data_IF_532428684301
#
_entry.id   IF_532428684301
#
_cell.length_a   1.000
_cell.length_b   1.000
_cell.length_c   1.000
_cell.angle_alpha   90.00
_cell.angle_beta   90.00
_cell.angle_gamma   90.00
#
_symmetry.space_group_name_H-M   'P 1'
#
loop_
_entity.id
_entity.type
_entity.pdbx_description
1 polymer ?
#
# COMPACT_ATOMS: atom_id res chain seq x y z
N UNK A 1 -13.21 -2.13 -20.99
CA UNK A 1 -12.39 -3.22 -20.59
C UNK A 1 -11.26 -2.65 -20.46
N UNK A 2 -10.84 -1.64 -19.78
CA UNK A 2 -9.35 -1.53 -19.58
C UNK A 2 -8.46 -2.00 -18.82
N UNK A 3 -9.07 -3.47 -18.09
CA UNK A 3 -8.43 -4.04 -17.18
C UNK A 3 -7.47 -5.12 -18.60
N UNK A 4 -8.04 -5.39 -19.93
CA UNK A 4 -7.41 -6.55 -20.94
C UNK A 4 -5.93 -5.73 -21.39
N UNK A 5 -5.74 -4.27 -21.09
CA UNK A 5 -5.01 -3.87 -21.09
C UNK A 5 -3.53 -3.47 -20.47
N UNK A 6 -3.51 -3.81 -19.25
CA UNK A 6 -3.00 -4.06 -17.87
C UNK A 6 -1.65 -4.61 -18.08
N UNK A 7 -1.70 -6.19 -19.08
CA UNK A 7 -0.66 -6.86 -19.18
C UNK A 7 0.90 -6.33 -19.93
N UNK A 8 0.18 -5.07 -20.71
CA UNK A 8 0.89 -4.75 -21.79
C UNK A 8 0.97 -3.16 -21.02
N UNK A 9 1.74 -3.04 -19.68
CA UNK A 9 1.68 -1.93 -18.91
C UNK A 9 3.19 -1.59 -19.99
N UNK A 10 3.13 0.43 -19.31
CA UNK A 10 4.35 0.52 -20.54
C UNK A 10 5.60 0.35 -18.99
N UNK A 11 6.97 0.30 -20.15
CA UNK A 11 7.72 0.20 -19.29
C UNK A 11 8.67 0.84 -18.02
N UNK A 12 8.26 1.93 -18.12
CA UNK A 12 8.41 3.10 -17.64
C UNK A 12 7.54 2.90 -16.47
N UNK A 13 6.73 2.93 -16.28
CA UNK A 13 5.72 2.27 -15.01
C UNK A 13 6.24 1.37 -14.18
N UNK A 14 6.63 0.71 -14.75
CA UNK A 14 7.39 -1.02 -14.34
C UNK A 14 8.34 -0.64 -13.29
N UNK A 15 9.71 0.02 -13.71
CA UNK A 15 10.61 0.71 -13.38
C UNK A 15 10.33 1.67 -12.05
N UNK A 16 9.46 2.71 -12.45
CA UNK A 16 8.81 3.46 -11.58
C UNK A 16 8.24 2.42 -10.13
N UNK A 17 7.67 1.72 -10.30
CA UNK A 17 7.49 0.70 -9.31
C UNK A 17 8.37 0.05 -8.66
N UNK A 18 9.31 -0.82 -9.46
CA UNK A 18 10.57 -1.10 -9.03
C UNK A 18 11.41 -0.59 -7.71
N UNK A 19 11.83 1.09 -8.45
CA UNK A 19 12.64 1.94 -7.68
C UNK A 19 11.88 2.32 -6.58
N UNK A 20 10.29 2.32 -6.12
CA UNK A 20 9.67 2.70 -5.37
C UNK A 20 9.14 1.57 -4.45
N UNK A 21 9.66 0.22 -4.84
CA UNK A 21 9.43 -0.90 -3.88
C UNK A 21 10.83 -0.81 -3.59
N UNK A 22 11.88 -0.86 -4.05
CA UNK A 22 13.26 -0.80 -3.76
C UNK A 22 13.38 0.55 -2.70
N UNK A 23 12.93 1.38 -2.68
CA UNK A 23 13.29 2.55 -1.97
C UNK A 23 12.34 2.60 -0.36
N UNK A 24 11.36 1.67 -0.47
CA UNK A 24 10.82 1.48 0.99
C UNK A 24 11.17 0.41 1.53
N UNK A 25 11.89 -0.65 0.64
CA UNK A 25 12.57 -1.75 1.18
C UNK A 25 14.08 -1.57 1.96
N UNK A 26 14.46 -0.51 1.54
CA UNK A 26 15.58 0.06 2.35
C UNK A 26 15.89 1.20 3.43
N UNK A 27 14.47 1.30 3.31
CA UNK A 27 14.00 2.11 4.66
C UNK A 27 13.29 1.77 5.65
N UNK A 28 12.35 0.58 5.30
CA UNK A 28 11.19 0.33 6.22
C UNK A 28 11.83 -1.55 7.04
N UNK A 29 11.53 -1.87 7.99
CA UNK A 29 11.18 -3.39 8.20
C UNK A 29 10.55 -3.87 7.97
N UNK A 30 9.23 -3.47 7.77
CA UNK A 30 7.89 -3.62 7.38
C UNK A 30 7.12 -2.83 6.51
N UNK A 31 6.32 -3.37 5.37
CA UNK A 31 5.22 -2.01 5.08
C UNK A 31 4.05 -2.36 5.06
N UNK A 32 2.76 -1.51 5.44
CA UNK A 32 1.33 -2.41 5.65
C UNK A 32 0.20 -1.20 4.36
N UNK A 33 -0.03 -2.98 4.00
CA UNK A 33 -0.77 -2.82 2.62
C UNK A 33 -2.27 -2.40 3.01
N UNK A 34 -2.94 -1.21 2.78
CA UNK A 34 -4.37 -1.18 2.96
C UNK A 34 -4.81 -1.00 2.16
N UNK A 35 -6.20 -1.94 2.38
CA UNK A 35 -7.08 -1.97 1.17
C UNK A 35 -8.13 -2.76 1.63
N UNK A 36 -8.97 -2.92 0.92
CA UNK A 36 -10.48 -3.67 0.77
C UNK A 36 -10.93 -4.36 -0.75
N UNK A 37 -11.37 -5.09 0.03
CA UNK A 37 -11.72 -5.90 -1.95
C UNK A 37 -10.50 -6.46 -2.96
N UNK A 38 -10.24 -5.64 -3.94
CA UNK A 38 -9.71 -5.68 -5.00
C UNK A 38 -7.80 -5.03 -4.67
N UNK A 39 -8.51 -4.01 -3.92
CA UNK A 39 -7.07 -3.44 -3.47
C UNK A 39 -6.43 -4.10 -2.79
N UNK A 40 -6.32 -5.24 -2.39
CA UNK A 40 -5.49 -6.14 -1.38
C UNK A 40 -5.93 -7.54 -2.11
N UNK A 41 -7.00 -7.78 -1.89
CA UNK A 41 -6.76 -9.54 -2.32
C UNK A 41 -6.21 -10.19 -3.50
N UNK A 42 -5.65 -9.41 -4.60
CA UNK A 42 -5.02 -9.58 -5.52
C UNK A 42 -3.84 -9.84 -5.30
N UNK A 43 -3.27 -8.98 -4.72
CA UNK A 43 -1.68 -8.57 -4.50
C UNK A 43 -1.24 -10.20 -2.84
N UNK A 44 -2.42 -9.83 -2.51
CA UNK A 44 -2.26 -11.15 -1.28
C UNK A 44 -2.06 -12.67 -1.98
N UNK A 45 -3.02 -12.86 -2.62
CA UNK A 45 -2.96 -13.90 -3.45
C UNK A 45 -1.98 -14.82 -3.99
N UNK A 46 -1.37 -13.73 -4.74
CA UNK A 46 -0.35 -13.99 -5.75
C UNK A 46 1.07 -13.90 -5.03
N UNK A 47 1.16 -13.22 -3.52
CA UNK A 47 2.14 -13.17 -2.47
C UNK A 47 1.96 -14.59 -2.21
N UNK A 48 1.25 -14.99 -1.44
CA UNK A 48 0.84 -16.59 -0.81
C UNK A 48 0.79 -17.32 -1.79
N UNK A 49 1.05 -17.55 -2.79
CA UNK A 49 1.11 -18.33 -3.82
C UNK A 49 2.24 -18.30 -4.48
N UNK A 50 3.31 -17.63 -3.99
CA UNK A 50 4.83 -17.33 -4.73
C UNK A 50 5.77 -17.83 -3.49
N UNK A 51 5.66 -16.96 -2.14
CA UNK A 51 5.75 -17.13 -0.93
C UNK A 51 5.81 -18.62 -0.29
N UNK A 52 6.66 -19.18 0.58
CA UNK A 52 6.89 -20.32 1.06
C UNK A 52 6.20 -20.30 2.08
N UNK A 53 5.33 -20.77 3.04
CA UNK A 53 4.47 -21.08 4.06
C UNK A 53 6.01 -20.37 5.07
N UNK A 54 5.57 -19.78 6.20
CA UNK A 54 6.17 -18.65 6.51
C UNK A 54 6.79 -20.06 8.12
N UNK A 55 7.26 -20.38 7.32
CA UNK A 55 8.71 -21.51 8.87
C UNK A 55 9.95 -20.57 8.65
N UNK A 56 10.74 -19.71 7.28
CA UNK A 56 11.41 -19.00 7.38
C UNK A 56 11.03 -17.26 7.58
N UNK A 57 11.32 -17.14 8.86
CA UNK A 57 11.54 -15.80 9.07
C UNK A 57 12.48 -14.98 8.37
N UNK A 58 11.72 -14.62 6.89
CA UNK A 58 12.45 -13.72 6.31
C UNK A 58 11.69 -12.61 5.87
N UNK A 59 12.22 -11.27 6.17
CA UNK A 59 12.08 -9.76 5.92
C UNK A 59 11.98 -9.94 4.75
N UNK A 60 11.73 -8.49 3.94
CA UNK A 60 10.46 -8.19 4.79
C UNK A 60 9.25 -8.12 4.55
N UNK A 61 8.74 -7.89 5.55
CA UNK A 61 7.26 -8.62 6.00
C UNK A 61 6.25 -7.73 5.29
N UNK A 62 5.45 -7.70 4.37
CA UNK A 62 3.95 -7.13 3.49
C UNK A 62 3.07 -7.32 5.18
N UNK A 63 2.21 -6.12 5.35
CA UNK A 63 0.83 -7.09 6.25
C UNK A 63 0.06 -6.28 5.47
N UNK A 64 -1.23 -6.64 5.80
CA UNK A 64 -2.66 -5.85 5.23
C UNK A 64 -3.11 -5.52 6.27
N UNK A 65 -3.95 -4.26 6.22
CA UNK A 65 -4.47 -3.85 6.94
C UNK A 65 -6.09 -3.20 6.30
N UNK A 66 -7.15 -2.94 7.03
CA UNK A 66 -8.40 -1.92 6.25
C UNK A 66 -9.01 -2.87 5.35
N UNK A 67 -9.44 -3.83 5.83
CA UNK A 67 -9.70 -5.10 4.62
C UNK A 67 -11.40 -5.33 5.80
N UNK A 68 -11.33 -5.18 7.13
CA UNK A 68 -12.27 -5.20 8.49
C UNK A 68 -11.96 -3.93 9.23
N UNK A 69 -12.81 -3.92 10.55
CA UNK A 69 -13.02 -2.76 11.37
C UNK A 69 -13.17 -3.73 12.67
N UNK A 70 -11.91 -5.12 12.56
CA UNK A 70 -11.54 -5.49 13.61
C UNK A 70 -10.77 -4.95 14.82
N UNK A 71 -11.11 -4.27 15.51
CA UNK A 71 -10.41 -3.57 16.82
C UNK A 71 -9.06 -3.78 17.59
N UNK A 72 -9.52 -5.74 17.72
CA UNK A 72 -8.72 -6.44 18.32
C UNK A 72 -6.93 -6.53 17.29
N UNK A 73 -7.48 -6.91 16.35
CA UNK A 73 -6.43 -6.94 14.90
C UNK A 73 -5.79 -5.99 14.84
N UNK A 74 -6.55 -3.96 14.76
CA UNK A 74 -5.68 -3.36 15.01
C UNK A 74 -4.89 -3.21 16.23
N UNK A 75 -5.33 -3.06 17.01
CA UNK A 75 -4.39 -2.88 18.22
C UNK A 75 -3.62 -4.08 17.99
N UNK A 76 -3.60 -5.18 17.53
CA UNK A 76 -2.37 -6.28 17.60
C UNK A 76 -1.03 -5.59 16.44
N UNK A 77 -1.64 -5.57 15.12
CA UNK A 77 -0.80 -4.71 14.41
C UNK A 77 0.30 -3.17 14.60
N UNK A 78 -0.78 -2.30 15.66
CA UNK A 78 0.02 -1.26 16.18
C UNK A 78 0.91 -1.75 17.08
N UNK A 79 0.79 -2.59 18.41
CA UNK A 79 1.66 -3.02 18.31
C UNK A 79 2.89 -3.55 18.08
N UNK A 80 2.53 -4.28 17.06
CA UNK A 80 3.94 -5.24 16.60
C UNK A 80 4.52 -3.82 15.94
N UNK A 81 3.70 -2.59 15.34
CA UNK A 81 4.67 -1.48 14.73
C UNK A 81 5.08 -0.86 15.55
N UNK A 82 5.05 -0.80 16.67
CA UNK A 82 5.43 0.41 17.93
C UNK A 82 7.04 -0.07 17.79
N UNK A 83 7.70 1.27 17.76
CA UNK A 83 9.22 1.71 17.61
C UNK A 83 9.74 1.44 16.51
N UNK A 84 8.99 0.33 14.89
CA UNK A 84 9.65 -0.28 14.15
C UNK A 84 9.35 1.03 13.18
N UNK A 85 10.62 0.63 12.22
CA UNK A 85 10.57 1.87 10.66
C UNK A 85 9.74 0.73 9.89
N UNK A 86 8.74 1.49 9.29
CA UNK A 86 7.59 0.89 8.63
C UNK A 86 6.93 1.80 7.37
N UNK A 87 6.55 1.29 6.42
CA UNK A 87 6.15 2.17 5.09
C UNK A 87 4.77 1.73 5.30
N UNK A 88 3.63 2.85 4.60
CA UNK A 88 2.11 2.32 4.02
C UNK A 88 1.83 2.61 3.10
N UNK A 89 1.64 1.36 1.86
CA UNK A 89 0.65 1.57 0.74
C UNK A 89 -0.34 1.30 0.93
N UNK A 90 -1.46 3.00 0.87
CA UNK A 90 -2.59 2.82 1.06
C UNK A 90 -3.11 3.02 -0.47
N UNK A 91 -4.42 1.83 -0.68
CA UNK A 91 -4.68 1.74 -1.67
C UNK A 91 -6.64 2.33 -1.69
N UNK A 92 -6.81 3.12 -2.45
CA UNK A 92 -7.94 3.41 -2.40
C UNK A 92 -8.69 4.37 -3.91
N UNK A 93 -9.48 3.61 -4.69
CA UNK A 93 -9.66 4.11 -5.82
C UNK A 93 -10.85 5.65 -5.30
N UNK A 94 -11.87 5.80 -4.42
CA UNK A 94 -12.67 6.25 -3.99
C UNK A 94 -12.14 7.06 -3.49
N UNK A 95 -11.21 7.16 -2.32
CA UNK A 95 -10.51 7.60 -1.42
C UNK A 95 -11.66 7.72 0.26
N UNK A 96 -13.04 7.31 0.11
CA UNK A 96 -13.95 7.71 0.37
C UNK A 96 -14.27 6.12 1.45
N UNK A 97 -13.59 4.87 1.06
CA UNK A 97 -14.00 3.58 1.91
C UNK A 97 -13.52 3.99 3.12
N UNK A 98 -14.78 3.57 4.57
CA UNK A 98 -14.30 3.61 5.86
C UNK A 98 -13.24 2.94 6.24
N UNK A 99 -13.27 1.78 6.17
CA UNK A 99 -12.24 0.80 6.76
C UNK A 99 -11.15 0.92 6.53
N UNK A 100 -10.86 1.43 5.40
CA UNK A 100 -9.23 1.78 5.06
C UNK A 100 -8.64 3.26 5.42
N UNK A 101 -9.85 3.86 5.67
CA UNK A 101 -9.66 5.27 5.93
C UNK A 101 -9.33 5.52 7.53
N UNK A 102 -10.19 4.84 8.26
CA UNK A 102 -9.85 4.25 9.60
C UNK A 102 -8.71 3.39 9.79
N UNK A 103 -8.05 2.70 9.31
CA UNK A 103 -6.90 1.90 9.50
C UNK A 103 -5.90 2.94 9.12
N UNK A 104 -5.89 3.45 7.95
CA UNK A 104 -4.71 4.84 7.23
C UNK A 104 -4.56 5.67 8.22
N UNK A 105 -5.63 6.18 9.65
CA UNK A 105 -5.70 7.47 10.02
C UNK A 105 -4.44 7.01 11.55
N UNK A 106 -4.94 5.72 11.59
CA UNK A 106 -4.67 4.92 12.94
C UNK A 106 -3.39 4.99 12.58
N UNK A 107 -2.85 4.22 11.40
CA UNK A 107 -1.44 3.90 11.03
C UNK A 107 -0.63 4.93 11.09
N UNK A 108 -1.14 5.87 10.15
CA UNK A 108 -0.12 7.23 10.12
C UNK A 108 0.16 8.12 11.16
N UNK A 109 -0.86 7.72 12.31
CA UNK A 109 -0.76 8.50 13.58
C UNK A 109 0.46 7.97 14.37
N UNK A 110 0.37 6.20 14.19
CA UNK A 110 1.86 5.78 14.55
C UNK A 110 3.14 5.57 13.85
N UNK A 111 2.98 5.79 12.73
CA UNK A 111 4.28 6.60 11.78
C UNK A 111 4.83 7.86 12.14
N UNK A 112 3.86 9.04 12.72
CA UNK A 112 4.23 10.42 12.74
C UNK A 112 5.05 9.79 14.41
N UNK A 113 4.40 9.22 15.15
CA UNK A 113 5.22 8.82 16.34
C UNK A 113 6.60 8.30 16.52
N UNK A 114 6.36 6.97 15.68
CA UNK A 114 7.99 6.01 15.32
C UNK A 114 8.68 7.31 14.84
N UNK A 115 8.35 7.98 13.68
CA UNK A 115 9.21 8.99 13.12
C UNK A 115 9.34 10.37 13.92
N UNK A 116 9.16 10.36 15.38
CA UNK A 116 9.59 11.72 16.22
C UNK A 116 9.04 12.94 15.62
N UNK A 117 8.20 12.88 14.56
CA UNK A 117 7.75 14.11 13.54
C UNK A 117 8.41 14.07 12.30
N UNK A 118 10.06 13.81 12.24
CA UNK A 118 10.10 13.79 10.78
C UNK A 118 9.10 13.77 9.30
N UNK A 119 9.03 14.75 9.42
CA UNK A 119 8.18 15.10 8.23
C UNK A 119 8.76 14.52 6.67
N UNK A 120 9.79 14.42 6.42
CA UNK A 120 10.57 13.63 5.31
C UNK A 120 10.06 12.42 5.39
N UNK A 121 10.72 11.63 6.66
CA UNK A 121 10.13 10.21 6.73
C UNK A 121 9.08 9.72 6.67
N UNK A 122 8.33 10.59 7.11
CA UNK A 122 7.40 9.87 7.20
C UNK A 122 6.30 10.38 5.60
N UNK A 123 6.93 11.35 4.94
CA UNK A 123 6.41 11.48 3.32
C UNK A 123 6.66 10.61 2.86
N UNK A 124 7.94 10.26 2.58
CA UNK A 124 8.75 9.33 1.95
C UNK A 124 8.25 7.99 2.43
N UNK A 125 7.69 7.37 3.50
CA UNK A 125 7.13 5.84 3.74
C UNK A 125 6.12 5.72 3.75
N UNK A 126 5.49 6.69 3.08
CA UNK A 126 3.77 6.99 2.40
C UNK A 126 3.39 6.73 1.04
N UNK A 127 3.35 5.99 0.33
CA UNK A 127 2.99 5.68 -0.94
C UNK A 127 1.61 5.61 -1.20
N UNK A 128 0.61 6.74 -2.21
CA UNK A 128 -0.90 6.16 -2.13
C UNK A 128 -1.12 5.83 -3.68
N UNK A 129 -1.98 4.91 -3.71
CA UNK A 129 -2.97 4.62 -5.57
C UNK A 129 -4.30 5.16 -5.01
N UNK A 130 -4.81 5.91 -5.84
CA UNK A 130 -5.95 6.16 -6.18
C UNK A 130 -6.26 6.57 -7.13
N UNK A 131 -7.54 6.96 -7.65
CA UNK A 131 -7.76 7.85 -9.14
C UNK A 131 -6.99 8.96 -9.37
N UNK A 132 -6.95 8.96 -10.47
CA UNK A 132 -5.66 10.09 -10.94
C UNK A 132 -5.87 11.67 -10.51
N UNK A 133 -7.54 11.88 -10.87
CA UNK A 133 -7.56 13.04 -10.81
C UNK A 133 -8.72 13.40 -9.50
N UNK A 134 -9.93 12.38 -8.87
CA UNK A 134 -10.94 12.64 -8.46
C UNK A 134 -10.49 12.21 -7.08
N UNK A 135 -11.58 12.40 -5.77
CA UNK A 135 -11.42 11.41 -4.57
C UNK A 135 -10.89 12.19 -3.55
N UNK A 136 -10.81 11.93 -2.26
CA UNK A 136 -10.40 12.90 -0.82
C UNK A 136 -8.84 12.69 -1.31
N UNK A 137 -8.38 10.91 -1.23
CA UNK A 137 -7.25 10.31 -1.31
C UNK A 137 -6.50 11.27 -1.89
N UNK A 138 -6.60 11.28 -3.05
CA UNK A 138 -6.17 12.40 -4.47
C UNK A 138 -5.42 13.41 -3.67
N UNK A 139 -6.93 14.45 -3.11
CA UNK A 139 -6.56 15.10 -2.63
C UNK A 139 -5.46 15.34 -1.11
N UNK A 140 -5.50 14.62 -0.20
CA UNK A 140 -4.69 13.86 0.74
C UNK A 140 -3.05 13.90 -0.04
N UNK A 141 -3.09 13.23 -0.84
CA UNK A 141 -1.99 12.71 -1.44
C UNK A 141 -1.24 13.85 -2.07
N UNK A 142 -1.74 15.25 -2.87
CA UNK A 142 -1.20 16.20 -3.32
C UNK A 142 -0.94 17.56 -2.18
N UNK A 143 -2.00 17.48 -0.99
CA UNK A 143 -1.78 18.07 0.29
C UNK A 143 -0.21 18.23 0.95
N UNK A 144 0.03 16.67 1.09
CA UNK A 144 0.77 15.99 2.01
C UNK A 144 2.15 15.70 1.13
N UNK A 145 2.12 15.78 -0.30
CA UNK A 145 3.00 15.62 -1.23
C UNK A 145 3.63 13.54 -0.78
N UNK A 146 2.89 12.47 -1.10
CA UNK A 146 3.07 11.46 -0.66
C UNK A 146 3.05 10.86 -2.20
N UNK A 147 3.93 10.17 -2.52
CA UNK A 147 4.10 9.66 -4.19
C UNK A 147 2.97 8.87 -4.20
N UNK A 148 2.30 8.89 -5.20
CA UNK A 148 1.47 8.61 -5.88
C UNK A 148 1.28 7.38 -6.98
N UNK A 149 0.57 6.97 -7.14
CA UNK A 149 0.10 6.12 -8.43
C UNK A 149 -0.93 6.02 -8.99
N UNK A 150 -1.68 6.21 -10.30
CA UNK A 150 -2.95 6.12 -10.76
C UNK A 150 -3.27 5.11 -10.91
N UNK A 151 -4.79 4.44 -10.62
CA UNK A 151 -5.65 3.49 -10.58
C UNK A 151 -6.48 4.00 -11.94
N UNK A 152 -6.06 3.39 -13.08
CA UNK A 152 -6.80 3.64 -14.08
C UNK A 152 -8.65 3.42 -14.13
N UNK A 153 -8.85 4.87 -14.58
CA UNK A 153 -10.58 4.84 -14.59
C UNK A 153 -11.35 3.46 -14.86
N UNK A 154 -11.00 3.28 -16.21
CA UNK A 154 -11.66 1.37 -16.64
C UNK A 154 -11.36 0.98 -16.27
N UNK A 155 -10.34 0.42 -14.79
CA UNK A 155 -9.89 -0.78 -14.62
C UNK A 155 -11.05 -0.90 -12.95
N UNK A 156 -12.04 -1.72 -13.16
CA UNK A 156 -12.72 -1.84 -11.86
C UNK A 156 -11.76 -2.53 -10.60
N UNK A 157 -12.06 -2.29 -9.63
CA UNK A 157 -11.18 -2.44 -7.95
C UNK A 157 -10.58 -3.98 -8.64
N UNK A 158 -11.92 -5.30 -8.78
CA UNK A 158 -11.51 -6.61 -8.74
C UNK A 158 -10.44 -7.11 -9.44
N UNK A 159 -10.02 -6.28 -10.94
CA UNK A 159 -9.88 -6.41 -11.96
C UNK A 159 -8.34 -5.86 -11.77
N UNK A 160 -7.55 -4.92 -11.08
CA UNK A 160 -6.64 -3.81 -11.08
C UNK A 160 -5.67 -4.57 -10.61
N UNK A 161 -5.65 -5.91 -10.33
CA UNK A 161 -3.73 -6.88 -9.60
C UNK A 161 -2.44 -6.41 -10.57
N UNK A 162 -3.05 -6.10 -11.71
CA UNK A 162 -1.78 -6.04 -13.10
C UNK A 162 -1.54 -4.32 -12.81
N UNK A 163 -2.25 -3.70 -12.10
CA UNK A 163 -1.82 -2.59 -12.27
C UNK A 163 -1.03 -2.21 -10.85
N UNK A 164 -0.70 -0.78 -10.61
CA UNK A 164 -0.09 -0.41 -9.53
C UNK A 164 -0.33 -1.35 -8.44
N UNK A 165 -1.84 -1.36 -8.01
CA UNK A 165 -2.83 -1.82 -6.98
C UNK A 165 -2.00 -2.73 -6.53
N UNK A 166 -1.33 -3.93 -7.63
CA UNK A 166 -0.95 -5.05 -7.01
C UNK A 166 0.22 -5.40 -7.50
N UNK A 167 0.70 -4.75 -8.12
CA UNK A 167 2.48 -4.31 -8.92
C UNK A 167 3.43 -3.84 -7.85
N UNK A 168 2.75 -2.93 -6.99
CA UNK A 168 3.86 -2.35 -6.24
C UNK A 168 3.90 -3.45 -4.61
N UNK A 169 2.94 -3.52 -4.36
CA UNK A 169 3.08 -4.81 -3.42
C UNK A 169 3.84 -5.87 -3.38
N UNK A 170 3.82 -6.89 -4.69
CA UNK A 170 4.49 -7.76 -5.18
C UNK A 170 5.69 -7.53 -5.27
N UNK A 171 6.40 -6.17 -6.09
CA UNK A 171 7.46 -5.59 -6.36
C UNK A 171 8.56 -5.29 -4.80
N UNK A 172 7.94 -4.78 -3.76
CA UNK A 172 8.39 -4.51 -2.37
C UNK A 172 8.22 -6.48 -2.15
N UNK A 173 8.27 -7.37 -2.03
CA UNK A 173 8.05 -8.99 -1.86
C UNK A 173 9.19 -9.58 -2.29
N UNK A 174 9.72 -8.97 -3.58
CA UNK A 174 11.07 -9.41 -4.49
C UNK A 174 12.44 -9.17 -4.43
#
# INVERSE_FOLDING_TARGET
RGWLNLPFAEPALLEEIETVARDLHTRTECVVCIGIGGSYLGAKAVIEALTSPSFCGETPSLLFAGHHLDSCYLSHLQNYLKGKSFGIIYISKSGGTLEPSIAFHQLRHLLVENAKGDEGLIRNNIVVITDPEHGSLRAIAAQEGYRSFSIPPSVGGRYSVLSAVGLLPLAYCD
#
